data_IF_327147982939
#
_entry.id   IF_327147982939
#
_cell.length_a   1.000
_cell.length_b   1.000
_cell.length_c   1.000
_cell.angle_alpha   90.00
_cell.angle_beta   90.00
_cell.angle_gamma   90.00
#
_symmetry.space_group_name_H-M   'P 1'
#
loop_
_entity.id
_entity.type
_entity.pdbx_description
1 polymer ?
#
# COMPACT_ATOMS: atom_id res chain seq x y z
N UNK A 1 10.63 -6.01 -0.71
CA UNK A 1 9.49 -6.00 -1.19
C UNK A 1 9.66 -4.42 -1.84
N UNK A 2 8.53 -4.51 -2.79
CA UNK A 2 8.52 -2.75 -3.44
C UNK A 2 6.98 -2.13 -2.40
N UNK A 3 6.23 -2.88 -1.93
CA UNK A 3 5.39 -2.04 -1.28
C UNK A 3 5.18 -2.98 0.41
N UNK A 4 5.42 -2.12 1.24
CA UNK A 4 5.52 -2.99 2.40
C UNK A 4 4.66 -2.29 3.77
N UNK A 5 4.37 -2.90 4.85
CA UNK A 5 3.72 -2.52 6.13
C UNK A 5 4.40 -0.98 6.69
N UNK A 6 4.04 -0.30 6.83
CA UNK A 6 5.56 0.44 7.81
C UNK A 6 5.31 -0.13 9.46
N UNK A 7 6.42 0.16 10.07
CA UNK A 7 6.59 -0.26 11.54
C UNK A 7 6.33 1.08 12.23
N UNK A 8 6.63 2.26 11.92
CA UNK A 8 6.08 3.51 12.46
C UNK A 8 4.47 3.93 11.52
N UNK A 9 3.43 4.14 12.88
CA UNK A 9 2.21 4.25 12.14
C UNK A 9 2.09 5.69 11.42
N UNK A 10 3.36 6.94 12.19
CA UNK A 10 3.58 7.98 11.77
C UNK A 10 3.83 7.99 10.28
N UNK A 11 4.20 7.15 10.10
CA UNK A 11 4.62 7.14 8.07
C UNK A 11 3.43 6.31 7.70
N UNK A 12 2.20 6.24 8.25
CA UNK A 12 0.82 5.96 7.55
C UNK A 12 0.99 4.33 7.93
N UNK A 13 0.29 3.49 6.49
CA UNK A 13 -0.19 1.80 6.29
C UNK A 13 0.48 1.34 5.90
N UNK A 14 1.37 1.77 4.66
CA UNK A 14 1.90 1.32 3.58
C UNK A 14 3.16 1.91 3.30
N UNK A 15 4.58 1.67 2.88
CA UNK A 15 5.94 2.72 2.61
C UNK A 15 5.73 1.65 1.34
N UNK A 16 6.18 2.37 0.25
CA UNK A 16 6.58 2.33 -0.88
C UNK A 16 8.38 2.59 -1.87
N UNK A 17 9.07 1.28 -2.17
CA UNK A 17 10.43 1.80 -1.88
C UNK A 17 10.75 1.58 -3.79
N UNK A 18 9.73 1.84 -4.48
CA UNK A 18 9.77 2.07 -6.02
C UNK A 18 10.58 3.02 -6.47
N UNK A 19 10.78 4.33 -6.20
CA UNK A 19 11.54 5.22 -6.49
C UNK A 19 13.03 5.37 -6.01
N UNK A 20 13.52 4.49 -4.89
CA UNK A 20 14.60 4.15 -5.00
C UNK A 20 15.39 3.22 -5.91
N UNK A 21 14.48 2.09 -6.21
CA UNK A 21 15.25 1.17 -7.01
C UNK A 21 14.91 1.32 -8.59
N UNK A 22 14.29 2.68 -8.71
CA UNK A 22 13.93 3.09 -10.23
C UNK A 22 15.30 4.29 -10.12
N UNK A 23 15.58 5.20 -9.30
CA UNK A 23 17.15 5.66 -9.24
C UNK A 23 17.92 5.43 -9.58
N UNK A 24 18.72 3.85 -9.77
CA UNK A 24 19.58 3.86 -10.64
C UNK A 24 19.69 3.36 -11.84
N UNK A 25 18.37 3.03 -12.23
CA UNK A 25 18.09 2.51 -13.61
C UNK A 25 17.58 3.90 -14.52
N UNK A 26 16.80 5.20 -13.77
CA UNK A 26 17.09 6.03 -14.15
C UNK A 26 18.19 7.20 -14.45
N UNK A 27 18.83 7.13 -13.69
CA UNK A 27 19.48 7.72 -13.37
C UNK A 27 19.38 9.44 -12.72
N UNK A 28 17.94 9.28 -11.59
CA UNK A 28 17.00 10.15 -11.49
C UNK A 28 17.24 10.35 -9.38
N UNK A 29 17.46 11.63 -9.37
CA UNK A 29 16.96 11.75 -7.00
C UNK A 29 15.73 10.72 -7.30
N UNK A 30 15.57 9.66 -6.25
CA UNK A 30 14.65 8.81 -6.04
C UNK A 30 13.13 9.81 -5.17
N UNK A 31 13.94 10.86 -4.86
CA UNK A 31 12.87 12.28 -4.32
C UNK A 31 11.96 13.17 -5.32
N UNK A 32 12.69 13.04 -6.69
CA UNK A 32 12.11 13.35 -7.57
C UNK A 32 11.26 12.40 -8.36
N UNK A 33 11.58 11.08 -8.39
CA UNK A 33 10.59 9.87 -8.88
C UNK A 33 9.80 9.72 -8.00
N UNK A 34 10.22 9.86 -6.72
CA UNK A 34 8.49 9.92 -5.69
C UNK A 34 7.25 10.68 -6.19
N UNK A 35 7.93 12.15 -6.21
CA UNK A 35 7.41 13.39 -6.01
C UNK A 35 6.17 12.37 -7.88
N UNK A 36 6.55 12.47 -8.61
CA UNK A 36 6.31 12.25 -10.19
C UNK A 36 5.50 11.50 -10.05
N UNK A 37 5.95 10.60 -9.15
CA UNK A 37 4.88 9.16 -9.42
C UNK A 37 3.69 9.52 -8.44
N UNK A 38 3.77 9.93 -7.36
CA UNK A 38 2.54 10.52 -6.29
C UNK A 38 1.63 11.59 -7.24
N UNK A 39 1.93 12.50 -8.14
CA UNK A 39 1.80 13.44 -9.22
C UNK A 39 0.58 12.93 -10.40
N UNK A 40 1.24 11.66 -10.32
CA UNK A 40 0.45 10.55 -11.36
C UNK A 40 -0.58 9.55 -11.12
N UNK A 41 -0.01 9.59 -9.71
CA UNK A 41 -1.49 8.48 -9.27
C UNK A 41 -2.83 8.70 -9.10
N UNK A 42 -3.51 8.38 -9.85
CA UNK A 42 -5.03 8.37 -9.42
C UNK A 42 -5.07 7.46 -8.78
N UNK A 43 -5.64 7.63 -7.55
CA UNK A 43 -5.75 6.29 -6.30
C UNK A 43 -7.11 5.86 -6.39
N UNK A 44 -7.68 5.30 -5.83
CA UNK A 44 -9.25 4.77 -5.35
C UNK A 44 -9.47 5.33 -4.30
N UNK A 45 -10.76 5.35 -3.93
CA UNK A 45 -11.17 6.27 -2.61
C UNK A 45 -10.58 5.50 -1.45
N UNK A 46 -10.05 4.13 -1.58
CA UNK A 46 -9.67 3.27 -0.07
C UNK A 46 -8.74 3.89 0.47
N UNK A 47 -7.84 4.86 -0.59
CA UNK A 47 -6.61 5.45 -0.20
C UNK A 47 -7.11 6.76 0.77
N UNK A 48 -6.26 7.32 1.77
CA UNK A 48 -6.30 8.41 2.58
C UNK A 48 -5.54 9.51 1.83
N UNK A 49 -4.26 9.38 2.44
CA UNK A 49 -3.36 10.53 1.99
C UNK A 49 -2.01 9.68 1.54
N UNK A 50 -1.12 10.36 0.34
CA UNK A 50 0.61 9.80 0.46
C UNK A 50 1.01 11.09 0.45
N UNK A 51 2.03 10.74 1.04
CA UNK A 51 3.39 11.61 0.95
C UNK A 51 4.61 10.90 0.61
N UNK A 52 5.37 12.26 0.03
CA UNK A 52 6.87 11.63 0.01
C UNK A 52 8.05 12.00 0.80
N UNK A 53 8.71 10.68 1.42
CA UNK A 53 9.74 10.60 2.58
C UNK A 53 10.97 10.76 1.88
N UNK A 54 11.97 11.34 2.77
CA UNK A 54 13.43 10.71 2.39
C UNK A 54 13.99 9.71 2.36
N UNK A 55 14.64 8.62 2.11
CA UNK A 55 15.30 9.87 0.86
C UNK A 55 14.27 9.22 -0.54
N UNK A 56 13.02 9.00 -0.45
CA UNK A 56 12.63 8.40 -1.80
C UNK A 56 11.34 7.50 -1.60
N UNK A 57 10.79 7.50 -0.23
CA UNK A 57 9.87 6.47 0.14
C UNK A 57 8.50 7.33 -0.48
N UNK A 58 7.19 6.78 -1.03
CA UNK A 58 5.98 6.47 -0.58
C UNK A 58 5.60 6.03 -0.12
N UNK A 59 4.65 7.00 1.45
CA UNK A 59 4.10 6.45 2.74
C UNK A 59 3.05 6.54 2.30
N UNK A 60 1.74 5.97 2.67
CA UNK A 60 0.01 5.96 2.10
C UNK A 60 -0.06 5.25 3.33
N UNK A 61 -1.53 6.10 3.51
CA UNK A 61 -2.70 5.81 4.64
C UNK A 61 -3.64 5.22 3.99
N UNK A 62 -4.63 4.88 4.49
CA UNK A 62 -5.92 4.02 4.23
C UNK A 62 -6.45 5.46 4.63
N UNK A 63 -7.98 5.34 3.91
CA UNK A 63 -9.00 6.18 3.91
C UNK A 63 -9.36 5.62 5.45
N UNK A 64 -10.19 5.79 6.85
CA UNK A 64 -10.48 5.83 7.97
C UNK A 64 -12.14 5.07 7.55
N UNK A 65 -12.82 5.95 6.83
CA UNK A 65 -14.33 5.27 6.43
C UNK A 65 -14.71 4.32 5.98
N UNK A 66 -13.18 4.05 4.67
CA UNK A 66 -13.30 2.68 3.96
C UNK A 66 -12.62 1.49 4.73
N UNK A 67 -12.17 1.55 5.54
CA UNK A 67 -12.00 0.38 6.46
C UNK A 67 -12.67 0.57 7.56
N UNK A 68 -13.57 1.01 7.83
CA UNK A 68 -14.66 1.00 8.95
C UNK A 68 -15.61 0.18 8.04
N UNK A 69 -15.81 0.63 6.72
CA UNK A 69 -17.10 -0.31 5.94
C UNK A 69 -16.44 -1.66 5.33
N UNK A 70 -15.17 -2.34 5.88
CA UNK A 70 -15.22 -3.69 5.61
C UNK A 70 -15.84 -4.14 6.71
N UNK A 71 -15.95 -3.61 7.98
CA UNK A 71 -16.50 -4.69 9.17
C UNK A 71 -17.67 -5.21 9.14
N UNK A 72 -18.76 -4.56 8.63
CA UNK A 72 -20.26 -5.49 8.13
C UNK A 72 -19.69 -6.32 7.21
N UNK A 73 -19.42 -6.53 6.23
CA UNK A 73 -19.41 -7.63 5.64
C UNK A 73 -18.33 -8.72 5.47
N UNK A 74 -17.53 -8.66 6.95
CA UNK A 74 -16.66 -9.53 7.64
C UNK A 74 -17.83 -9.95 8.63
N UNK A 75 -18.36 -9.02 9.41
CA UNK A 75 -19.59 -9.64 10.41
C UNK A 75 -20.47 -10.97 9.78
N UNK A 76 -21.11 -10.61 8.24
CA UNK A 76 -22.03 -10.75 7.77
C UNK A 76 -21.29 -12.57 7.00
N UNK A 77 -20.20 -12.90 6.91
CA UNK A 77 -19.58 -13.67 6.73
C UNK A 77 -19.13 -15.06 7.52
N UNK A 78 -19.31 -14.47 9.27
CA UNK A 78 -19.15 -15.19 10.71
C UNK A 78 -17.84 -16.52 10.05
N UNK A 79 -18.41 -17.35 10.77
CA UNK A 79 -16.92 -18.83 10.55
C UNK A 79 -16.39 -19.14 9.02
N UNK A 80 -16.70 -18.43 8.19
CA UNK A 80 -16.10 -18.59 6.70
C UNK A 80 -15.38 -17.16 6.54
N UNK A 81 -15.23 -16.10 7.35
CA UNK A 81 -14.32 -15.43 6.81
C UNK A 81 -12.79 -15.96 6.60
N UNK A 82 -12.04 -15.71 5.87
CA UNK A 82 -10.42 -16.52 6.15
C UNK A 82 -10.33 -17.15 5.01
N UNK A 83 -11.63 -18.07 4.96
CA UNK A 83 -11.59 -19.46 4.21
C UNK A 83 -10.89 -18.79 2.88
N UNK A 84 -9.75 -19.92 2.38
CA UNK A 84 -9.58 -19.55 1.01
C UNK A 84 -9.64 -20.88 0.23
N UNK A 85 -9.82 -21.08 -1.10
CA UNK A 85 -9.84 -22.32 -1.90
C UNK A 85 -8.23 -21.77 -2.48
N UNK A 86 -7.61 -21.06 -1.74
CA UNK A 86 -5.85 -20.88 -2.39
C UNK A 86 -5.71 -22.80 -2.31
N UNK A 87 -4.60 -23.42 -3.46
CA UNK A 87 -4.47 -24.89 -3.12
C UNK A 87 -5.45 -25.72 -3.00
N UNK A 88 -6.74 -25.26 -3.39
CA UNK A 88 -7.01 -26.75 -3.43
C UNK A 88 -6.84 -27.62 -4.82
N UNK A 89 -6.49 -29.02 -4.36
CA UNK A 89 -6.27 -29.79 -5.29
C UNK A 89 -4.63 -29.67 -5.18
N UNK A 90 -3.71 -29.19 -4.73
CA UNK A 90 -2.95 -28.74 -4.43
C UNK A 90 -1.96 -30.06 -3.46
N UNK A 91 -1.08 -30.65 -3.61
CA UNK A 91 0.17 -31.24 -2.42
C UNK A 91 0.24 -30.04 -1.42
N UNK A 92 0.51 -30.36 -0.29
CA UNK A 92 0.93 -29.41 1.01
C UNK A 92 2.64 -29.79 0.85
#
# INVERSE_FOLDING_TARGET
MLVERTQNPAHGDYSVTLPLKLARTLRRPPMAIASELVEAMSLPPSFGRTSVAAPGFINITLEPAWLQAQLPPIADSGPSWGRSELGRGSPV
#
